data_IF_808539607220
#
_entry.id   IF_808539607220
#
_cell.length_a   1.000
_cell.length_b   1.000
_cell.length_c   1.000
_cell.angle_alpha   90.00
_cell.angle_beta   90.00
_cell.angle_gamma   90.00
#
_symmetry.space_group_name_H-M   'P 1'
#
loop_
_entity.id
_entity.type
_entity.pdbx_description
1 polymer ?
#
# COMPACT_ATOMS: atom_id res chain seq x y z
N UNK A 1 -15.01 31.69 -14.44
CA UNK A 1 -15.07 29.69 -14.00
C UNK A 1 -14.31 28.96 -14.03
N UNK A 2 -14.24 28.75 -13.34
CA UNK A 2 -12.28 27.74 -13.29
C UNK A 2 -12.96 26.33 -13.91
N UNK A 3 -12.00 25.80 -14.79
CA UNK A 3 -12.77 25.15 -15.63
C UNK A 3 -13.50 23.71 -14.96
N UNK A 4 -14.31 23.38 -15.07
CA UNK A 4 -15.34 21.59 -15.01
C UNK A 4 -14.52 20.27 -15.57
N UNK A 5 -13.51 20.86 -16.69
CA UNK A 5 -13.13 19.91 -17.79
C UNK A 5 -11.97 19.39 -16.91
N UNK A 6 -11.66 17.95 -16.90
CA UNK A 6 -10.86 16.92 -16.62
C UNK A 6 -9.63 17.09 -17.67
N UNK A 7 -8.47 16.76 -16.72
CA UNK A 7 -6.82 16.86 -17.36
C UNK A 7 -6.66 15.67 -18.20
N UNK A 8 -6.51 15.03 -19.06
CA UNK A 8 -5.98 13.88 -19.74
C UNK A 8 -4.68 14.44 -20.27
N UNK A 9 -3.24 13.46 -19.76
CA UNK A 9 -2.16 13.82 -20.30
C UNK A 9 -1.91 12.48 -20.55
N UNK A 10 -1.18 12.32 -21.89
CA UNK A 10 -0.79 11.11 -22.64
C UNK A 10 0.72 11.04 -23.48
N UNK A 11 1.62 10.73 -22.43
CA UNK A 11 2.86 11.15 -22.28
C UNK A 11 4.01 9.45 -22.96
N UNK A 12 4.50 9.33 -23.68
CA UNK A 12 5.53 8.04 -24.50
C UNK A 12 6.25 7.91 -23.20
N UNK A 13 6.75 9.36 -22.98
CA UNK A 13 8.50 9.02 -21.91
C UNK A 13 8.30 9.45 -20.77
N UNK A 14 8.92 10.16 -20.25
CA UNK A 14 9.30 10.86 -18.91
C UNK A 14 8.41 11.89 -18.81
N UNK A 15 6.83 12.50 -17.85
CA UNK A 15 6.35 13.33 -17.54
C UNK A 15 7.09 13.30 -15.75
N UNK A 16 7.97 14.64 -16.77
CA UNK A 16 8.44 15.60 -15.50
C UNK A 16 7.67 16.77 -14.74
N UNK A 17 6.99 16.48 -13.60
CA UNK A 17 6.22 17.41 -12.45
C UNK A 17 7.04 17.31 -11.46
N UNK A 18 8.58 17.46 -11.30
CA UNK A 18 9.45 17.63 -9.80
C UNK A 18 9.14 19.23 -9.65
N UNK A 19 8.77 19.55 -8.21
CA UNK A 19 8.19 20.52 -7.38
C UNK A 19 7.21 21.36 -8.64
N UNK A 20 6.26 20.74 -8.91
CA UNK A 20 5.61 21.43 -10.09
C UNK A 20 3.95 20.78 -9.27
N UNK A 21 2.91 21.73 -9.86
CA UNK A 21 1.65 21.45 -9.76
C UNK A 21 0.49 20.71 -10.96
N UNK A 22 0.00 19.56 -10.80
CA UNK A 22 -0.77 19.11 -11.58
C UNK A 22 -2.16 18.80 -11.07
N UNK A 23 -3.21 19.78 -11.44
CA UNK A 23 -4.10 19.83 -10.94
C UNK A 23 -5.95 20.09 -11.96
N UNK A 24 -6.50 19.17 -11.60
CA UNK A 24 -7.82 19.41 -12.39
C UNK A 24 -8.80 18.04 -11.45
N UNK A 25 -10.45 18.75 -11.56
CA UNK A 25 -11.56 17.92 -10.67
C UNK A 25 -11.02 16.30 -11.36
N UNK A 26 -10.81 15.81 -12.49
CA UNK A 26 -10.46 14.56 -12.80
C UNK A 26 -9.01 14.56 -13.67
N UNK A 27 -8.07 13.45 -13.08
CA UNK A 27 -6.76 13.49 -14.04
C UNK A 27 -6.51 12.26 -14.14
N UNK A 28 -6.40 12.26 -15.86
CA UNK A 28 -6.06 10.85 -16.13
C UNK A 28 -4.16 11.21 -16.89
N UNK A 29 -3.35 10.49 -16.30
CA UNK A 29 -2.32 10.23 -16.63
C UNK A 29 -1.71 9.49 -17.37
N UNK A 30 -1.43 9.19 -18.37
CA UNK A 30 -0.82 8.28 -18.95
C UNK A 30 0.87 8.34 -19.38
N UNK A 31 1.92 7.87 -18.75
CA UNK A 31 3.41 8.05 -18.80
C UNK A 31 3.79 6.91 -19.54
N UNK A 32 5.34 7.01 -19.77
CA UNK A 32 6.36 5.87 -20.07
C UNK A 32 7.24 5.80 -18.70
N UNK A 33 7.16 7.13 -18.15
CA UNK A 33 7.36 7.38 -16.70
C UNK A 33 7.27 8.48 -16.08
N UNK A 34 6.95 8.35 -14.67
CA UNK A 34 6.65 10.06 -14.12
C UNK A 34 7.38 10.21 -13.09
N UNK A 35 7.99 11.57 -12.79
CA UNK A 35 8.95 11.82 -11.70
C UNK A 35 7.81 13.30 -11.15
N UNK A 36 7.46 12.89 -10.17
CA UNK A 36 6.56 14.09 -9.08
C UNK A 36 7.55 13.70 -7.96
N UNK A 37 8.51 14.05 -7.88
CA UNK A 37 9.93 14.47 -6.73
C UNK A 37 9.37 16.12 -6.09
N UNK A 38 9.55 15.83 -4.84
CA UNK A 38 8.56 17.47 -4.00
C UNK A 38 7.47 17.85 -5.20
N UNK A 39 6.62 17.40 -5.65
CA UNK A 39 5.41 17.76 -6.68
C UNK A 39 3.94 17.43 -6.07
N UNK A 40 3.11 18.22 -7.13
CA UNK A 40 1.79 17.61 -6.32
C UNK A 40 0.88 17.36 -7.70
N UNK A 41 0.09 15.78 -7.56
CA UNK A 41 -0.65 15.76 -8.93
C UNK A 41 -2.29 16.11 -7.61
N UNK A 42 -2.87 16.51 -8.02
CA UNK A 42 -4.23 17.17 -7.19
C UNK A 42 -5.89 16.79 -8.23
N UNK A 43 -6.85 15.78 -7.97
CA UNK A 43 -7.43 16.01 -8.08
C UNK A 43 -8.98 15.39 -7.06
N UNK A 44 -9.87 16.56 -7.81
CA UNK A 44 -10.95 16.45 -6.28
C UNK A 44 -11.59 15.30 -6.49
N UNK A 45 -11.92 14.34 -7.79
CA UNK A 45 -13.10 13.50 -7.86
C UNK A 45 -12.04 12.19 -8.34
N UNK A 46 -11.09 12.33 -9.61
CA UNK A 46 -10.94 11.03 -9.65
C UNK A 46 -9.05 11.19 -10.11
N UNK A 47 -8.21 10.38 -9.95
CA UNK A 47 -6.72 10.62 -9.97
C UNK A 47 -6.62 9.06 -10.78
N UNK A 48 -6.66 9.13 -12.11
CA UNK A 48 -6.03 7.53 -12.68
C UNK A 48 -4.74 7.56 -13.21
N UNK A 49 -3.51 6.75 -13.03
CA UNK A 49 -2.12 7.18 -13.36
C UNK A 49 -1.85 5.77 -14.18
N UNK A 50 -1.41 5.80 -15.08
CA UNK A 50 -1.10 4.54 -15.67
C UNK A 50 0.43 4.67 -16.02
N UNK A 51 1.58 4.32 -15.68
CA UNK A 51 2.81 3.98 -16.09
C UNK A 51 3.13 2.90 -16.81
N UNK A 52 4.23 2.48 -17.56
CA UNK A 52 4.87 1.42 -17.84
C UNK A 52 6.27 0.86 -17.12
N UNK A 53 7.04 1.95 -16.16
CA UNK A 53 8.19 1.75 -15.55
C UNK A 53 7.48 2.37 -14.21
N UNK A 54 8.76 3.42 -14.14
CA UNK A 54 8.49 3.96 -12.41
C UNK A 54 7.69 5.41 -12.74
N UNK A 55 7.13 5.08 -11.31
CA UNK A 55 6.14 6.40 -10.65
C UNK A 55 7.21 6.99 -9.29
N UNK A 56 8.10 7.88 -9.78
CA UNK A 56 8.93 8.73 -8.60
C UNK A 56 8.22 9.63 -7.86
N UNK A 57 7.49 9.44 -6.51
CA UNK A 57 6.61 10.32 -5.94
C UNK A 57 7.62 10.84 -4.58
N UNK A 58 8.86 10.15 -4.39
CA UNK A 58 9.84 11.15 -3.64
C UNK A 58 9.53 12.15 -3.05
N UNK A 59 9.11 12.18 -1.43
CA UNK A 59 8.65 13.91 -1.07
C UNK A 59 7.69 14.14 -1.53
N UNK A 60 6.89 13.85 -2.48
CA UNK A 60 5.87 14.09 -3.34
C UNK A 60 4.29 14.08 -2.42
N UNK A 61 3.11 14.13 -3.76
CA UNK A 61 2.01 14.27 -3.13
C UNK A 61 1.07 13.99 -4.38
N UNK A 62 0.57 12.43 -3.91
CA UNK A 62 -0.76 12.42 -4.75
C UNK A 62 -2.08 12.47 -3.87
N UNK A 63 -3.14 13.51 -4.01
CA UNK A 63 -4.04 13.84 -3.42
C UNK A 63 -5.47 13.85 -4.12
N UNK A 64 -5.81 12.78 -3.88
CA UNK A 64 -7.37 11.72 -5.21
C UNK A 64 -8.65 12.69 -3.97
N UNK A 65 -9.82 12.09 -5.07
CA UNK A 65 -11.54 11.94 -4.08
C UNK A 65 -11.56 10.49 -4.58
N UNK A 66 -10.63 9.89 -5.49
CA UNK A 66 -10.47 8.48 -5.59
C UNK A 66 -9.22 8.09 -6.78
N UNK A 67 -8.59 7.54 -5.95
CA UNK A 67 -7.17 6.75 -6.45
C UNK A 67 -7.07 5.57 -7.38
N UNK A 68 -6.83 5.79 -8.91
CA UNK A 68 -6.01 4.31 -9.31
C UNK A 68 -4.80 4.24 -10.10
N UNK A 69 -4.19 3.36 -9.47
CA UNK A 69 -2.45 3.40 -9.87
C UNK A 69 -2.39 1.92 -10.64
N UNK A 70 -1.87 1.89 -12.11
CA UNK A 70 -1.04 1.10 -12.61
C UNK A 70 0.17 1.39 -12.99
N UNK A 71 1.15 0.57 -11.95
CA UNK A 71 2.45 1.25 -12.72
C UNK A 71 4.12 0.08 -12.74
N UNK A 72 4.69 0.38 -13.65
CA UNK A 72 5.77 -0.58 -13.78
C UNK A 72 6.32 -0.57 -12.23
N UNK A 73 6.82 0.24 -11.25
CA UNK A 73 7.55 0.51 -10.18
C UNK A 73 6.58 1.81 -9.49
N UNK A 74 7.03 1.91 -8.06
CA UNK A 74 6.76 3.08 -6.89
C UNK A 74 7.68 3.40 -6.14
N UNK A 75 8.32 4.39 -6.37
CA UNK A 75 9.24 4.69 -5.41
C UNK A 75 8.38 6.19 -4.33
N UNK A 76 7.65 6.08 -3.15
CA UNK A 76 6.76 7.04 -2.03
C UNK A 76 7.54 7.21 -0.86
N UNK A 77 8.94 6.99 -0.84
CA UNK A 77 9.71 7.38 0.19
C UNK A 77 9.41 8.45 0.15
N UNK A 78 9.32 9.05 2.09
CA UNK A 78 8.73 10.05 2.29
C UNK A 78 7.94 11.16 1.80
N UNK A 79 6.51 10.61 1.11
CA UNK A 79 5.96 10.60 -0.24
C UNK A 79 4.52 10.49 0.40
N UNK A 80 3.40 11.06 -0.17
CA UNK A 80 2.09 10.87 0.23
C UNK A 80 1.23 10.62 -0.70
N UNK A 81 0.74 9.25 -0.84
CA UNK A 81 -0.60 9.09 -1.95
C UNK A 81 -1.75 9.08 -0.87
N UNK A 82 -2.81 9.75 -1.18
CA UNK A 82 -4.15 10.13 -0.43
C UNK A 82 -5.22 9.92 -1.51
N UNK A 83 -6.10 9.46 -0.69
CA UNK A 83 -8.02 9.15 -1.28
C UNK A 83 -8.50 9.68 -0.28
N UNK A 84 -9.44 9.95 -0.62
CA UNK A 84 -10.73 11.00 0.28
C UNK A 84 -11.60 9.91 0.26
N UNK A 85 -11.87 8.63 -0.83
CA UNK A 85 -12.53 7.47 -1.10
C UNK A 85 -11.56 6.49 -1.15
N UNK A 86 -11.58 5.17 -2.34
CA UNK A 86 -11.24 3.98 -2.60
C UNK A 86 -9.70 4.53 -3.56
N UNK A 87 -8.95 3.79 -2.72
CA UNK A 87 -7.38 3.62 -2.80
C UNK A 87 -7.08 2.55 -4.06
N UNK A 88 -6.87 2.31 -5.04
CA UNK A 88 -6.40 1.39 -5.52
C UNK A 88 -4.64 1.58 -6.55
N UNK A 89 -4.00 0.47 -5.97
CA UNK A 89 -2.62 0.72 -6.85
C UNK A 89 -2.17 -1.14 -7.01
N UNK A 90 -1.78 -0.82 -8.58
CA UNK A 90 -1.19 -1.95 -8.68
C UNK A 90 -0.11 -2.19 -9.33
N UNK A 91 0.93 -2.57 -8.83
CA UNK A 91 2.77 -2.27 -9.32
C UNK A 91 2.96 -3.62 -9.85
N UNK A 92 4.06 -4.08 -10.70
CA UNK A 92 4.53 -4.88 -11.07
C UNK A 92 6.15 -5.99 -10.55
N UNK A 93 6.51 -4.35 -10.32
CA UNK A 93 8.00 -4.13 -9.82
C UNK A 93 7.85 -4.09 -8.12
N UNK A 94 6.56 -3.83 -7.57
CA UNK A 94 6.25 -3.48 -5.91
C UNK A 94 6.39 -2.06 -5.72
N UNK A 95 6.76 -1.76 -4.34
CA UNK A 95 6.40 -0.80 -4.24
C UNK A 95 7.46 -0.37 -2.80
N UNK A 96 8.54 1.10 -2.90
CA UNK A 96 8.66 1.60 -1.49
C UNK A 96 7.97 2.21 -0.97
N UNK A 97 7.49 2.69 -0.14
CA UNK A 97 6.79 3.01 1.03
C UNK A 97 8.01 3.80 2.33
N UNK A 98 9.08 3.55 2.31
CA UNK A 98 9.89 4.10 3.57
C UNK A 98 9.73 5.24 3.65
N UNK A 99 9.12 5.18 5.06
CA UNK A 99 8.91 6.50 5.00
C UNK A 99 7.90 7.62 4.94
N UNK A 100 7.19 6.75 3.57
CA UNK A 100 6.06 7.53 2.99
C UNK A 100 4.66 7.20 3.96
N UNK A 101 3.57 7.84 3.03
CA UNK A 101 2.40 7.39 3.36
C UNK A 101 1.54 7.22 2.17
N UNK A 102 0.40 5.79 2.07
CA UNK A 102 -0.46 5.71 1.93
C UNK A 102 -1.57 5.54 2.99
N UNK A 103 -2.80 6.44 2.10
CA UNK A 103 -4.01 6.68 3.27
C UNK A 103 -4.81 6.19 2.23
N UNK A 104 -6.40 5.77 2.34
CA UNK A 104 -7.50 5.82 1.71
C UNK A 104 -8.65 6.09 3.19
N UNK A 105 -9.31 6.73 3.09
CA UNK A 105 -10.71 7.26 3.87
C UNK A 105 -11.94 5.63 3.68
N UNK A 106 -11.35 5.24 2.60
CA UNK A 106 -12.50 4.36 2.20
C UNK A 106 -11.53 2.81 2.16
N UNK A 107 -11.38 1.90 0.99
CA UNK A 107 -10.78 0.68 0.82
C UNK A 107 -9.43 1.27 0.10
N UNK A 108 -8.77 0.68 0.88
CA UNK A 108 -7.10 0.54 0.35
C UNK A 108 -7.62 -0.97 -0.31
N UNK A 109 -7.03 -1.24 -1.69
CA UNK A 109 -6.60 -2.17 -2.62
C UNK A 109 -5.10 -2.09 -3.09
N UNK A 110 -4.37 -3.11 -2.89
CA UNK A 110 -3.13 -3.62 -3.28
C UNK A 110 -2.81 -4.54 -4.04
N UNK A 111 -2.19 -4.33 -4.89
CA UNK A 111 -1.25 -6.02 -6.28
C UNK A 111 -0.21 -5.54 -6.34
N UNK A 112 0.27 -6.24 -5.59
CA UNK A 112 1.92 -6.06 -5.92
C UNK A 112 2.62 -7.18 -6.24
N UNK A 113 2.99 -7.07 -7.06
CA UNK A 113 4.14 -8.68 -8.10
C UNK A 113 5.13 -8.54 -7.43
N UNK A 114 6.20 -7.57 -6.95
CA UNK A 114 7.25 -8.24 -6.21
C UNK A 114 7.28 -8.31 -4.72
N UNK A 115 6.66 -6.81 -4.33
CA UNK A 115 7.00 -7.04 -2.52
C UNK A 115 6.22 -5.48 -2.64
N UNK A 116 6.08 -5.44 -1.15
CA UNK A 116 6.20 -3.79 -0.33
C UNK A 116 6.99 -3.71 0.33
N UNK A 117 7.82 -2.66 0.31
CA UNK A 117 8.71 -2.21 1.30
C UNK A 117 8.20 -1.06 2.63
N UNK A 118 7.37 -1.20 3.42
CA UNK A 118 7.24 -0.42 4.55
C UNK A 118 7.63 -0.11 5.60
N UNK A 119 8.68 0.25 5.86
CA UNK A 119 10.17 0.26 6.82
C UNK A 119 9.88 1.65 7.25
N UNK A 120 9.32 2.02 8.27
CA UNK A 120 9.32 3.41 9.00
C UNK A 120 8.00 4.03 8.56
N UNK A 121 7.53 3.31 7.28
CA UNK A 121 6.05 4.27 6.77
C UNK A 121 4.56 3.60 7.84
N UNK A 122 4.03 4.32 6.97
CA UNK A 122 2.47 4.49 6.81
C UNK A 122 1.70 4.06 5.70
N UNK A 123 0.79 2.71 5.88
CA UNK A 123 -0.47 2.40 5.46
C UNK A 123 -1.73 2.24 5.92
N UNK A 124 -2.51 3.26 6.08
CA UNK A 124 -3.42 3.29 6.77
C UNK A 124 -4.79 3.34 5.87
N UNK A 125 -5.66 2.44 6.11
CA UNK A 125 -7.19 2.54 5.76
C UNK A 125 -8.24 2.42 6.56
N UNK A 126 -9.70 2.52 6.18
CA UNK A 126 -10.92 1.46 7.03
C UNK A 126 -10.60 0.61 6.35
N UNK A 127 -10.78 -0.07 4.92
CA UNK A 127 -10.59 -1.53 5.01
C UNK A 127 -9.31 -1.83 4.31
N UNK A 128 -8.47 -2.78 4.14
CA UNK A 128 -7.22 -2.98 3.38
C UNK A 128 -7.20 -4.24 2.55
N UNK A 129 -6.94 -4.18 1.50
CA UNK A 129 -7.34 -5.82 0.74
C UNK A 129 -5.58 -5.20 0.13
N UNK A 130 -4.80 -6.69 0.50
CA UNK A 130 -3.35 -5.94 -0.10
C UNK A 130 -3.00 -7.73 -0.01
N UNK A 131 -2.47 -7.85 -1.67
CA UNK A 131 -2.04 -9.47 -2.28
C UNK A 131 -0.21 -8.41 -2.53
N UNK A 132 0.34 -9.25 -2.21
CA UNK A 132 1.64 -9.13 -2.63
C UNK A 132 2.69 -10.30 -2.57
N UNK A 133 3.95 -10.04 -3.51
CA UNK A 133 4.73 -11.26 -3.32
C UNK A 133 5.47 -11.13 -2.00
N UNK A 134 6.21 -10.43 -1.35
CA UNK A 134 7.02 -9.79 0.02
C UNK A 134 6.39 -8.61 0.54
N UNK A 135 6.27 -8.51 2.46
CA UNK A 135 6.37 -7.56 2.65
C UNK A 135 7.31 -6.98 3.65
N UNK A 136 8.00 -6.57 4.21
CA UNK A 136 8.87 -5.90 5.01
C UNK A 136 8.16 -4.68 5.64
N UNK A 137 7.95 -4.90 6.70
CA UNK A 137 6.66 -4.25 7.79
C UNK A 137 7.80 -3.60 9.03
N UNK A 138 9.11 -3.45 8.74
CA UNK A 138 10.45 -3.39 9.71
C UNK A 138 10.05 -1.99 10.40
N UNK A 139 9.27 -1.56 11.44
CA UNK A 139 9.52 -0.26 12.06
C UNK A 139 8.40 0.09 11.13
N UNK A 140 7.27 -0.44 10.54
CA UNK A 140 6.54 0.35 10.24
C UNK A 140 4.89 -0.10 10.25
N UNK A 141 3.94 0.66 10.47
CA UNK A 141 2.64 0.04 10.61
C UNK A 141 1.89 -0.07 9.19
N UNK A 142 0.83 -1.09 9.54
CA UNK A 142 -0.39 -0.94 8.37
C UNK A 142 -1.27 -1.25 9.61
N UNK A 143 -2.34 -0.55 9.30
CA UNK A 143 -3.28 -0.25 10.20
C UNK A 143 -4.74 0.05 9.41
N UNK A 144 -5.57 -1.08 9.11
CA UNK A 144 -7.37 -0.80 8.88
C UNK A 144 -7.84 -0.94 10.16
N UNK A 145 -8.53 0.08 9.88
CA UNK A 145 -10.10 0.49 11.39
C UNK A 145 -11.35 -0.79 11.11
N UNK A 146 -11.27 -1.48 9.66
CA UNK A 146 -12.18 -2.38 10.03
C UNK A 146 -11.59 -3.42 9.64
N UNK A 147 -11.19 -3.94 8.67
CA UNK A 147 -10.61 -5.24 8.25
C UNK A 147 -9.27 -5.32 7.11
N UNK A 148 -7.82 -5.55 7.97
CA UNK A 148 -6.65 -5.84 6.75
C UNK A 148 -6.96 -7.37 6.62
N UNK A 149 -7.23 -7.60 5.23
CA UNK A 149 -6.93 -9.30 4.54
C UNK A 149 -5.50 -8.47 3.57
N UNK A 150 -4.55 -9.38 4.44
CA UNK A 150 -3.16 -9.53 3.88
C UNK A 150 -2.76 -10.47 3.24
N UNK A 151 -2.65 -10.91 1.98
CA UNK A 151 -2.10 -12.15 1.42
C UNK A 151 -0.90 -11.96 0.73
N UNK A 152 0.25 -12.85 1.37
CA UNK A 152 1.83 -11.98 0.96
C UNK A 152 2.44 -13.29 0.48
N UNK A 153 2.57 -13.97 -0.49
CA UNK A 153 2.93 -15.13 -1.50
C UNK A 153 4.48 -15.30 -0.54
N UNK A 154 5.59 -14.54 -0.41
CA UNK A 154 6.70 -15.05 0.43
C UNK A 154 6.52 -14.43 1.76
N UNK A 155 7.80 -14.20 1.68
CA UNK A 155 7.90 -13.56 3.59
C UNK A 155 7.25 -12.39 4.02
N UNK A 156 6.68 -12.65 4.80
CA UNK A 156 6.03 -10.99 5.76
C UNK A 156 6.77 -11.06 6.93
N UNK A 157 7.57 -10.04 6.52
CA UNK A 157 8.45 -9.51 8.12
C UNK A 157 8.22 -7.81 8.61
N UNK A 158 7.53 -8.50 9.82
CA UNK A 158 6.79 -7.64 10.54
C UNK A 158 8.15 -7.13 11.82
N UNK A 159 8.80 -7.29 11.62
CA UNK A 159 10.32 -6.91 12.80
C UNK A 159 9.73 -5.71 13.73
N UNK A 160 9.70 -5.97 14.64
CA UNK A 160 9.83 -4.10 15.55
C UNK A 160 8.84 -3.72 14.77
N UNK A 161 7.54 -3.79 13.55
CA UNK A 161 6.28 -3.57 12.64
C UNK A 161 5.21 -3.96 13.78
N UNK A 162 4.17 -3.04 13.18
CA UNK A 162 2.36 -3.39 13.67
C UNK A 162 1.77 -3.31 12.63
N UNK A 163 0.75 -4.57 12.54
CA UNK A 163 -0.10 -4.87 11.71
C UNK A 163 -1.67 -5.23 12.82
N UNK A 164 -2.08 -3.50 12.76
CA UNK A 164 -3.39 -3.15 13.44
C UNK A 164 -4.81 -3.70 12.67
N UNK A 165 -5.84 -4.13 13.14
CA UNK A 165 -7.11 -4.06 12.57
C UNK A 165 -8.19 -4.51 13.30
N UNK A 166 -9.70 -4.41 13.26
CA UNK A 166 -10.63 -4.64 14.06
C UNK A 166 -10.11 -6.59 13.84
N UNK A 167 -10.16 -7.10 12.67
CA UNK A 167 -10.52 -8.64 11.64
C UNK A 167 -9.05 -8.57 11.32
N UNK A 168 -8.28 -8.94 11.47
CA UNK A 168 -7.32 -9.43 11.07
C UNK A 168 -7.27 -10.99 9.87
N UNK A 169 -7.15 -10.95 8.47
CA UNK A 169 -6.75 -12.20 7.55
C UNK A 169 -5.38 -12.18 7.27
N UNK A 170 -4.80 -12.81 7.92
CA UNK A 170 -3.38 -13.04 7.33
C UNK A 170 -2.88 -14.30 6.52
N UNK A 171 -2.45 -14.25 5.63
CA UNK A 171 -1.70 -15.18 4.58
C UNK A 171 -0.63 -14.98 4.51
N UNK A 172 0.48 -15.92 4.91
CA UNK A 172 1.95 -15.40 4.49
C UNK A 172 2.96 -17.14 4.34
N UNK A 173 3.39 -17.48 3.65
CA UNK A 173 4.26 -18.38 3.28
C UNK A 173 5.07 -18.27 4.40
N UNK A 174 5.68 -17.13 5.12
CA UNK A 174 6.47 -17.17 6.02
C UNK A 174 5.97 -16.56 6.66
N UNK A 175 6.38 -15.53 8.03
CA UNK A 175 5.93 -14.75 9.32
C UNK A 175 7.07 -14.58 9.93
N UNK A 176 7.41 -13.91 10.32
CA UNK A 176 8.44 -12.99 10.85
C UNK A 176 8.04 -12.02 11.78
N UNK A 177 7.53 -12.25 13.29
CA UNK A 177 7.23 -11.20 14.31
C UNK A 177 7.78 -10.95 15.38
N UNK A 178 9.26 -11.32 15.37
CA UNK A 178 10.50 -10.54 16.03
C UNK A 178 9.92 -9.22 16.33
N UNK A 179 9.64 -8.84 18.01
CA UNK A 179 9.38 -7.73 18.54
C UNK A 179 8.41 -6.79 18.15
N UNK A 180 7.55 -7.77 16.73
CA UNK A 180 6.47 -7.06 16.00
C UNK A 180 5.15 -6.73 16.73
N UNK A 181 4.02 -6.39 16.38
CA UNK A 181 2.91 -6.58 17.21
C UNK A 181 2.13 -6.87 15.71
N UNK A 182 1.04 -7.97 15.82
CA UNK A 182 -0.03 -8.17 15.12
C UNK A 182 -1.05 -8.31 16.25
N UNK A 183 -1.97 -7.70 16.24
CA UNK A 183 -3.06 -7.17 17.33
C UNK A 183 -4.28 -7.21 16.56
N UNK A 184 -5.18 -7.86 16.57
CA UNK A 184 -6.80 -8.13 15.74
C UNK A 184 -7.81 -7.45 17.25
N UNK A 185 -8.57 -6.52 16.92
CA UNK A 185 -9.27 -5.99 18.46
C UNK A 185 -10.60 -7.00 18.45
N UNK A 186 -10.98 -7.77 17.26
CA UNK A 186 -12.07 -9.07 17.51
C UNK A 186 -11.11 -10.06 17.13
N UNK A 187 -10.93 -10.83 15.54
CA UNK A 187 -10.64 -11.93 15.23
C UNK A 187 -9.44 -11.51 14.76
N UNK A 188 -8.68 -12.28 14.65
CA UNK A 188 -7.35 -13.18 13.95
C UNK A 188 -7.70 -14.71 13.27
N UNK A 189 -7.82 -14.13 11.75
CA UNK A 189 -7.18 -15.91 11.39
C UNK A 189 -5.66 -15.58 10.64
N UNK A 190 -4.82 -16.56 11.25
CA UNK A 190 -3.71 -16.87 10.86
C UNK A 190 -3.08 -18.07 9.72
N UNK A 191 -2.90 -17.86 8.91
CA UNK A 191 -2.28 -18.97 7.66
C UNK A 191 -1.23 -18.47 7.53
N UNK A 192 0.03 -19.78 7.94
CA UNK A 192 1.38 -19.39 7.41
C UNK A 192 2.06 -21.02 7.40
N UNK A 193 3.17 -21.35 6.70
CA UNK A 193 3.97 -22.10 6.34
C UNK A 193 4.88 -21.97 7.78
N UNK A 194 5.12 -21.04 7.84
CA UNK A 194 6.00 -20.64 9.08
C UNK A 194 6.12 -19.58 10.09
N UNK A 195 5.94 -19.87 11.42
CA UNK A 195 5.70 -18.50 12.13
C UNK A 195 6.70 -18.35 13.73
N UNK A 196 7.45 -17.26 13.34
CA UNK A 196 8.67 -17.05 14.19
C UNK A 196 7.90 -15.61 14.67
N UNK A 197 7.27 -16.03 16.00
CA UNK A 197 7.89 -14.94 17.02
C UNK A 197 8.17 -14.84 18.37
N UNK A 198 9.28 -14.46 18.05
CA UNK A 198 10.43 -14.55 19.64
C UNK A 198 10.08 -13.08 20.16
N UNK A 199 11.09 -13.07 21.30
CA UNK A 199 10.83 -12.60 22.67
C UNK A 199 10.45 -11.10 22.06
N UNK A 200 9.96 -9.89 22.65
CA UNK A 200 8.80 -9.39 22.51
C UNK A 200 7.85 -9.08 21.25
N UNK A 201 8.13 -10.17 20.83
CA UNK A 201 6.92 -10.16 19.74
C UNK A 201 5.45 -10.68 20.12
N UNK A 202 4.50 -10.14 19.56
CA UNK A 202 2.86 -10.07 20.46
C UNK A 202 1.93 -10.41 18.92
N UNK A 203 1.09 -11.49 19.27
CA UNK A 203 0.05 -12.43 18.32
C UNK A 203 -1.01 -12.10 19.15
N UNK A 204 -1.91 -11.11 18.76
CA UNK A 204 -2.97 -11.22 19.63
C UNK A 204 -4.68 -10.76 19.13
N UNK A 205 -5.63 -11.06 19.81
CA UNK A 205 -6.68 -11.28 19.48
C UNK A 205 -7.74 -10.45 20.18
N UNK A 206 -8.74 -9.92 20.65
CA UNK A 206 -9.89 -9.62 21.43
C UNK A 206 -10.70 -10.91 22.14
N UNK A 207 -11.53 -11.64 20.67
CA UNK A 207 -12.28 -12.99 20.81
C UNK A 207 -11.58 -13.82 20.24
N UNK A 208 -11.01 -13.73 19.24
CA UNK A 208 -10.43 -15.06 18.51
C UNK A 208 -9.72 -14.98 17.63
N UNK A 209 -8.69 -16.17 17.97
CA UNK A 209 -7.63 -16.08 17.37
C UNK A 209 -7.54 -17.84 16.53
N UNK A 210 -7.84 -17.60 15.48
CA UNK A 210 -7.21 -18.96 14.46
C UNK A 210 -5.95 -19.30 13.40
N UNK A 211 -5.25 -20.19 14.58
CA UNK A 211 -3.96 -20.52 13.35
C UNK A 211 -3.81 -21.58 12.86
N UNK A 212 -3.79 -21.76 11.38
CA UNK A 212 -3.39 -23.14 10.36
C UNK A 212 -2.38 -22.68 9.26
N UNK A 213 -2.37 -24.12 9.33
CA UNK A 213 -0.67 -23.50 7.59
C UNK A 213 -2.09 -23.79 6.31
N UNK A 214 -0.62 -22.56 5.71
CA UNK A 214 -1.39 -22.15 4.61
C UNK A 214 -0.70 -23.38 3.36
N UNK A 215 -1.66 -24.29 2.83
CA UNK A 215 -1.72 -25.15 1.72
C UNK A 215 -0.31 -24.90 0.84
N UNK A 216 0.56 -25.37 0.57
CA UNK A 216 1.64 -25.24 -0.77
C UNK A 216 0.31 -24.54 -1.72
N UNK A 217 0.95 -24.12 -2.45
CA UNK A 217 0.33 -24.22 -4.47
C UNK A 217 0.35 -25.60 -4.72
N UNK A 218 -0.95 -26.15 -5.33
CA UNK A 218 -1.05 -26.82 -5.75
C UNK A 218 -0.44 -27.36 -7.21
N UNK A 219 0.61 -28.10 -6.90
CA UNK A 219 1.41 -28.40 -8.12
C UNK A 219 0.90 -29.18 -9.24
#
# INVERSE_FOLDING_TARGET
MLSEQGLTLHIAGLLDNRQGLLSAPELAIQAGTLSNLSGSLVAGNGLTLQTDGLFDNRDGKFLAGSGRLSVGELDNRQGLLQAERDLTLASRNGLDNTGGRLDSQATLTLDLGAGLLNQRGLVSAARIDARTGSLVNASGRLEAQNTLLLDTAGLLDNGNGELLARDLLLKAAALNNQNGILRAERSLDLQAGQVSNGAGGRISAGEQLTASHRPGPAG
#
